data_IF_181940110974
#
_entry.id   IF_181940110974
#
_cell.length_a   1.000
_cell.length_b   1.000
_cell.length_c   1.000
_cell.angle_alpha   90.00
_cell.angle_beta   90.00
_cell.angle_gamma   90.00
#
_symmetry.space_group_name_H-M   'P 1'
#
loop_
_entity.id
_entity.type
_entity.pdbx_description
1 polymer ?
#
# COMPACT_ATOMS: atom_id res chain seq x y z
N UNK A 1 12.38 29.17 20.42
CA UNK A 1 12.61 28.90 18.75
C UNK A 1 12.11 27.35 19.10
N UNK A 2 10.75 26.87 18.72
CA UNK A 2 10.92 25.86 18.82
C UNK A 2 11.15 24.88 18.02
N UNK A 3 12.35 23.99 18.20
CA UNK A 3 12.83 23.18 16.92
C UNK A 3 12.18 22.28 16.87
N UNK A 4 10.89 22.41 16.03
CA UNK A 4 10.49 21.05 14.98
C UNK A 4 11.15 20.69 14.37
N UNK A 5 11.88 19.45 15.36
CA UNK A 5 12.59 18.61 14.62
C UNK A 5 11.76 17.29 14.13
N UNK A 6 11.84 17.29 12.52
CA UNK A 6 11.10 15.95 12.53
C UNK A 6 11.68 14.74 12.95
N UNK A 7 10.86 14.13 13.59
CA UNK A 7 11.66 12.53 14.21
C UNK A 7 11.42 11.85 12.85
N UNK A 8 12.72 11.86 12.33
CA UNK A 8 12.50 11.34 10.88
C UNK A 8 12.91 9.94 11.43
N UNK A 9 13.74 9.37 12.35
CA UNK A 9 13.50 7.96 12.18
C UNK A 9 12.23 7.01 12.62
N UNK A 10 11.45 8.01 13.85
CA UNK A 10 10.00 7.03 13.89
C UNK A 10 9.41 7.23 12.76
N UNK A 11 9.42 8.35 11.73
CA UNK A 11 8.44 7.88 10.49
C UNK A 11 8.74 7.04 9.69
N UNK A 12 10.01 7.08 9.37
CA UNK A 12 10.56 5.92 8.84
C UNK A 12 10.40 4.81 9.13
N UNK A 13 10.00 4.52 10.02
CA UNK A 13 9.97 3.10 11.03
C UNK A 13 8.63 2.92 10.82
N UNK A 14 7.48 3.61 11.29
CA UNK A 14 5.97 3.73 10.82
C UNK A 14 5.81 3.10 9.46
N UNK A 15 6.37 3.88 8.68
CA UNK A 15 6.25 3.86 6.90
C UNK A 15 6.57 2.46 6.73
N UNK A 16 7.87 1.68 7.10
CA UNK A 16 8.06 0.27 6.84
C UNK A 16 7.02 -0.47 7.36
N UNK A 17 6.67 -0.05 8.57
CA UNK A 17 5.42 -0.90 9.51
C UNK A 17 4.55 -1.36 8.27
N UNK A 18 4.12 -0.14 7.93
CA UNK A 18 2.79 0.13 7.16
C UNK A 18 2.93 -0.96 5.90
N UNK A 19 4.28 -0.66 5.03
CA UNK A 19 4.76 -1.31 4.06
C UNK A 19 4.78 -2.48 3.88
N UNK A 20 5.08 -2.91 5.50
CA UNK A 20 5.34 -4.48 5.91
C UNK A 20 3.70 -5.24 6.03
N UNK A 21 2.62 -4.78 6.48
CA UNK A 21 1.28 -4.70 7.15
C UNK A 21 0.49 -4.95 5.82
N UNK A 22 1.01 -4.31 4.93
CA UNK A 22 0.36 -3.66 2.99
C UNK A 22 0.44 -5.42 2.47
N UNK A 23 2.42 -5.87 2.82
CA UNK A 23 2.19 -6.61 1.79
C UNK A 23 2.19 -8.19 2.46
N UNK A 24 1.52 -7.87 3.74
CA UNK A 24 0.41 -9.31 4.28
C UNK A 24 -0.90 -8.78 3.80
N UNK A 25 -1.48 -8.04 2.61
CA UNK A 25 -3.10 -8.10 2.12
C UNK A 25 -2.70 -9.02 1.01
N UNK A 26 -2.65 -10.19 0.90
CA UNK A 26 -2.23 -11.02 -0.20
C UNK A 26 -4.22 -11.74 -0.18
N UNK A 27 -4.38 -11.52 -1.36
CA UNK A 27 -6.09 -11.84 -1.33
C UNK A 27 -5.78 -13.30 -2.02
N UNK A 28 -6.64 -14.57 -2.45
CA UNK A 28 -6.07 -15.62 -3.17
C UNK A 28 -6.79 -15.24 -4.28
N UNK A 29 -6.33 -15.51 -5.68
CA UNK A 29 -7.01 -15.31 -6.70
C UNK A 29 -8.56 -16.50 -7.07
N UNK A 30 -9.70 -15.94 -7.38
CA UNK A 30 -10.65 -16.68 -7.77
C UNK A 30 -10.32 -17.96 -8.31
N UNK A 31 -10.29 -19.42 -7.33
CA UNK A 31 -9.96 -20.71 -8.09
C UNK A 31 -11.38 -21.14 -8.65
N UNK A 32 -11.05 -20.96 -9.89
CA UNK A 32 -12.12 -21.61 -10.74
C UNK A 32 -11.99 -23.37 -10.80
N UNK A 33 -11.39 -23.99 -10.27
CA UNK A 33 -10.92 -25.14 -10.52
C UNK A 33 -11.93 -25.79 -8.83
N UNK A 34 -12.74 -24.96 -8.25
CA UNK A 34 -13.16 -25.28 -7.21
C UNK A 34 -15.13 -25.46 -7.38
N UNK A 35 -15.45 -25.21 -8.83
CA UNK A 35 -16.52 -24.92 -9.09
C UNK A 35 -17.06 -26.13 -9.74
N UNK A 36 -15.98 -26.76 -10.32
CA UNK A 36 -16.57 -28.49 -10.77
C UNK A 36 -16.86 -28.14 -12.80
N UNK A 37 -17.92 -29.33 -13.13
CA UNK A 37 -18.51 -28.59 -14.29
C UNK A 37 -19.66 -27.63 -14.05
N UNK A 38 -20.10 -27.83 -12.65
CA UNK A 38 -20.99 -26.75 -12.60
C UNK A 38 -21.45 -25.57 -13.18
N UNK A 39 -21.48 -24.76 -14.19
CA UNK A 39 -21.90 -23.95 -14.97
C UNK A 39 -23.05 -23.38 -14.65
N UNK A 40 -23.72 -22.75 -13.75
CA UNK A 40 -24.44 -22.00 -13.63
C UNK A 40 -24.33 -20.69 -13.72
N UNK A 41 -24.93 -19.90 -14.37
CA UNK A 41 -25.21 -18.35 -14.65
C UNK A 41 -24.07 -17.52 -13.17
N UNK A 42 -25.25 -17.92 -12.07
CA UNK A 42 -24.58 -17.37 -11.02
C UNK A 42 -23.26 -17.98 -10.40
N UNK A 43 -22.56 -18.94 -11.13
CA UNK A 43 -21.43 -19.15 -10.75
C UNK A 43 -20.24 -18.44 -11.56
N UNK A 44 -20.79 -17.96 -12.51
CA UNK A 44 -20.36 -17.62 -13.47
C UNK A 44 -19.77 -15.70 -12.93
N UNK A 45 -21.30 -15.31 -12.68
CA UNK A 45 -21.36 -13.89 -12.26
C UNK A 45 -20.36 -13.67 -10.57
N UNK A 46 -20.62 -14.94 -9.75
CA UNK A 46 -19.39 -14.99 -8.71
C UNK A 46 -18.24 -14.91 -8.72
N UNK A 47 -17.59 -15.59 -10.33
CA UNK A 47 -15.56 -15.53 -10.33
C UNK A 47 -15.82 -14.08 -10.72
N UNK A 48 -16.85 -13.52 -11.76
CA UNK A 48 -16.56 -11.90 -12.32
C UNK A 48 -16.21 -10.90 -11.23
N UNK A 49 -17.48 -11.00 -10.23
CA UNK A 49 -17.24 -10.56 -8.95
C UNK A 49 -16.11 -10.57 -8.38
N UNK A 50 -16.05 -11.90 -8.08
CA UNK A 50 -14.49 -12.19 -7.40
C UNK A 50 -13.51 -11.71 -8.03
N UNK A 51 -13.09 -11.66 -9.43
CA UNK A 51 -12.22 -10.89 -10.20
C UNK A 51 -12.05 -9.80 -9.70
N UNK A 52 -13.35 -8.85 -10.19
CA UNK A 52 -13.18 -7.28 -9.55
C UNK A 52 -12.84 -6.89 -8.51
N UNK A 53 -13.47 -7.84 -7.33
CA UNK A 53 -12.71 -7.45 -5.68
C UNK A 53 -11.29 -7.95 -5.91
N UNK A 54 -10.57 -8.79 -6.55
CA UNK A 54 -9.35 -8.82 -6.19
C UNK A 54 -8.34 -7.72 -7.50
N UNK A 55 -9.23 -7.49 -8.40
CA UNK A 55 -8.71 -6.17 -9.30
C UNK A 55 -8.98 -4.95 -8.27
N UNK A 56 -9.62 -4.90 -7.73
CA UNK A 56 -9.38 -3.46 -6.94
C UNK A 56 -8.89 -3.27 -5.83
N UNK A 57 -8.59 -4.32 -5.42
CA UNK A 57 -7.91 -4.59 -3.67
C UNK A 57 -6.39 -4.53 -4.25
N UNK A 58 -5.85 -5.38 -5.65
CA UNK A 58 -4.40 -5.04 -6.35
C UNK A 58 -4.94 -3.82 -6.35
N UNK A 59 -5.07 -2.73 -7.11
CA UNK A 59 -5.21 -1.09 -7.54
C UNK A 59 -5.24 -0.33 -6.27
N UNK A 60 -5.83 -0.49 -4.87
CA UNK A 60 -5.90 -0.80 -3.74
C UNK A 60 -4.18 -0.21 -3.08
N UNK A 61 -3.70 -1.75 -3.36
CA UNK A 61 -2.53 -2.03 -2.59
C UNK A 61 -1.44 -0.83 -3.71
N UNK A 62 -1.48 -1.05 -4.99
CA UNK A 62 -0.41 -0.10 -5.78
C UNK A 62 -0.87 1.69 -5.12
N UNK A 63 -1.64 1.68 -4.91
CA UNK A 63 -1.97 3.15 -4.66
C UNK A 63 -1.32 3.48 -3.36
N UNK A 64 -1.86 2.98 -2.18
CA UNK A 64 -0.99 2.61 -1.01
C UNK A 64 0.22 2.33 -0.92
N UNK A 65 1.19 1.88 -1.71
CA UNK A 65 2.48 1.92 -2.15
C UNK A 65 3.11 2.82 -2.47
N UNK A 66 2.61 3.56 -3.42
CA UNK A 66 3.00 4.73 -3.84
C UNK A 66 3.23 5.79 -3.18
N UNK A 67 2.06 5.81 -2.43
CA UNK A 67 1.80 6.74 -1.54
C UNK A 67 2.68 7.09 -0.33
N UNK A 68 3.58 5.72 0.11
CA UNK A 68 4.01 5.53 1.08
C UNK A 68 5.52 5.96 0.86
N UNK A 69 5.20 5.68 -0.40
CA UNK A 69 6.94 6.12 -1.63
C UNK A 69 6.99 7.57 -1.24
N UNK A 70 5.61 8.08 -1.67
CA UNK A 70 5.53 9.31 -1.75
C UNK A 70 6.02 10.35 -0.70
N UNK A 71 5.43 9.61 0.41
CA UNK A 71 5.90 10.56 1.96
C UNK A 71 6.90 10.31 2.09
N UNK A 72 7.41 8.74 1.89
CA UNK A 72 9.35 8.82 2.12
C UNK A 72 9.89 10.11 1.82
N UNK A 73 10.23 10.17 0.31
CA UNK A 73 10.31 11.28 -0.18
C UNK A 73 10.56 12.30 0.07
N UNK A 74 9.23 12.93 0.47
CA UNK A 74 9.00 14.33 1.23
C UNK A 74 9.52 13.95 2.88
N UNK A 75 9.43 13.27 3.34
CA UNK A 75 9.93 13.45 4.85
C UNK A 75 11.49 13.22 4.48
N UNK A 76 12.38 12.88 3.40
CA UNK A 76 13.44 13.10 2.88
C UNK A 76 14.05 14.65 2.53
N UNK A 77 13.34 14.84 1.92
CA UNK A 77 13.78 15.87 1.35
C UNK A 77 13.14 17.18 2.29
N UNK A 78 12.21 16.99 3.18
CA UNK A 78 12.34 17.79 4.90
C UNK A 78 13.38 17.57 5.47
N UNK A 79 14.18 16.70 5.92
CA UNK A 79 15.46 16.05 6.61
C UNK A 79 16.49 17.48 6.01
N UNK A 80 16.72 16.95 4.56
CA UNK A 80 17.56 17.52 3.86
C UNK A 80 17.76 19.12 3.83
N UNK A 81 16.51 20.03 4.25
CA UNK A 81 15.89 21.20 3.78
C UNK A 81 16.40 22.09 5.01
N UNK A 82 16.07 21.22 6.13
CA UNK A 82 16.38 20.90 7.63
C UNK A 82 18.10 21.18 7.79
N UNK A 83 18.56 20.71 7.30
CA UNK A 83 19.75 20.18 7.58
C UNK A 83 20.54 21.25 6.77
N UNK A 84 20.25 21.93 5.76
CA UNK A 84 20.91 23.07 4.87
C UNK A 84 20.46 24.45 5.87
N UNK A 85 19.54 24.70 6.24
CA UNK A 85 18.98 25.89 7.10
C UNK A 85 19.90 25.74 8.28
N UNK A 86 20.02 24.86 8.80
CA UNK A 86 21.28 24.62 10.29
C UNK A 86 23.00 24.94 9.76
N UNK A 87 23.50 24.59 8.51
CA UNK A 87 24.55 24.57 8.26
C UNK A 87 25.01 26.24 8.11
N UNK A 88 24.00 27.43 7.51
CA UNK A 88 23.97 28.57 7.43
C UNK A 88 24.18 29.43 9.02
#
# INVERSE_FOLDING_TARGET
>A
MVTIKLNYEAVIKELNEVKSALANVTIEPPQSSNLGKNRLDFTTYWLEREARIHQLISEYVEVVEKNIEDTKANVRSLKEQDEAITRN
#
